data_IF_564328910574
#
_entry.id   IF_564328910574
#
_cell.length_a   1.000
_cell.length_b   1.000
_cell.length_c   1.000
_cell.angle_alpha   90.00
_cell.angle_beta   90.00
_cell.angle_gamma   90.00
#
_symmetry.space_group_name_H-M   'P 1'
#
loop_
_entity.id
_entity.type
_entity.pdbx_description
1 polymer ?
#
# COMPACT_ATOMS: atom_id res chain seq x y z
N UNK A 1 -30.13 11.58 -37.10
CA UNK A 1 -30.26 13.14 -36.81
C UNK A 1 -31.78 13.25 -35.54
N UNK A 2 -31.30 13.89 -34.25
CA UNK A 2 -32.11 14.35 -33.56
C UNK A 2 -31.23 14.64 -32.01
N UNK A 3 -30.49 15.52 -31.95
CA UNK A 3 -29.82 16.45 -31.39
C UNK A 3 -31.38 16.59 -30.33
N UNK A 4 -30.82 16.95 -28.83
CA UNK A 4 -31.66 17.47 -27.77
C UNK A 4 -30.17 17.48 -26.33
N UNK A 5 -29.35 19.09 -26.79
CA UNK A 5 -28.85 19.63 -25.14
C UNK A 5 -29.45 19.64 -24.32
N UNK A 6 -29.30 19.61 -23.04
CA UNK A 6 -29.51 20.22 -21.75
C UNK A 6 -28.45 21.10 -21.10
N UNK A 7 -28.75 22.35 -21.15
CA UNK A 7 -28.08 23.52 -21.16
C UNK A 7 -27.85 23.35 -19.22
N UNK A 8 -27.38 22.83 -18.46
CA UNK A 8 -27.29 23.63 -16.97
C UNK A 8 -26.71 25.14 -17.12
N UNK A 9 -27.24 25.96 -16.19
CA UNK A 9 -27.23 26.98 -15.98
C UNK A 9 -25.97 27.41 -15.01
N UNK A 10 -25.09 28.62 -15.14
CA UNK A 10 -24.26 28.80 -14.04
C UNK A 10 -25.11 29.75 -12.98
N UNK A 11 -24.74 29.38 -11.38
CA UNK A 11 -25.32 30.87 -10.45
C UNK A 11 -23.48 30.77 -9.65
N UNK A 12 -23.34 32.28 -9.89
CA UNK A 12 -22.50 33.09 -9.65
C UNK A 12 -23.26 33.45 -7.71
N UNK A 13 -23.34 33.48 -6.82
CA UNK A 13 -23.01 34.47 -5.76
C UNK A 13 -21.87 34.29 -5.05
N UNK A 14 -20.84 34.94 -4.76
CA UNK A 14 -20.64 36.06 -3.45
C UNK A 14 -20.71 35.40 -2.21
N UNK A 15 -19.22 35.91 -2.19
CA UNK A 15 -19.38 36.72 -0.45
C UNK A 15 -17.55 37.03 -0.35
N UNK A 16 -17.31 38.38 -0.33
CA UNK A 16 -16.33 38.97 0.22
C UNK A 16 -16.55 39.25 1.55
N UNK A 17 -15.95 38.85 2.32
CA UNK A 17 -15.52 39.74 3.72
C UNK A 17 -13.92 39.36 4.59
N UNK A 18 -13.62 40.54 4.97
CA UNK A 18 -12.31 40.84 5.65
C UNK A 18 -12.58 40.94 6.88
N UNK A 19 -11.66 40.04 7.70
CA UNK A 19 -12.16 40.03 9.19
C UNK A 19 -10.88 40.56 9.26
N UNK A 20 -10.05 41.21 9.60
CA UNK A 20 -9.47 42.26 11.04
C UNK A 20 -10.03 42.27 12.26
N UNK A 21 -8.72 41.61 12.69
CA UNK A 21 -8.67 41.66 14.46
C UNK A 21 -7.76 40.98 14.75
N UNK A 22 -7.01 42.51 15.19
CA UNK A 22 -5.88 42.34 16.02
C UNK A 22 -6.01 41.99 17.74
N UNK A 23 -4.74 41.58 18.33
CA UNK A 23 -4.81 41.91 20.25
C UNK A 23 -5.72 40.45 20.71
N UNK A 24 -5.37 39.88 21.75
CA UNK A 24 -4.73 40.39 22.57
C UNK A 24 -3.27 39.42 23.63
N UNK A 25 -2.37 40.05 23.43
CA UNK A 25 -1.10 39.66 24.58
C UNK A 25 -1.76 39.71 25.51
N UNK A 26 -1.72 38.41 26.33
CA UNK A 26 -2.30 38.21 27.55
C UNK A 26 -1.08 37.46 28.86
N UNK A 27 0.04 38.13 29.11
CA UNK A 27 0.89 37.30 30.13
C UNK A 27 0.32 36.81 31.09
N UNK A 28 0.23 35.31 31.59
CA UNK A 28 -0.18 34.96 33.17
C UNK A 28 1.14 35.46 34.17
N UNK A 29 0.41 35.15 35.29
CA UNK A 29 0.92 35.57 36.19
C UNK A 29 2.21 33.98 37.19
N UNK A 30 3.19 34.42 37.78
CA UNK A 30 4.39 33.53 37.82
C UNK A 30 3.74 33.13 39.41
N UNK A 31 3.09 32.14 39.31
CA UNK A 31 2.76 31.14 40.37
C UNK A 31 4.33 31.01 41.23
N UNK A 32 3.89 30.53 42.19
CA UNK A 32 5.15 30.15 43.60
C UNK A 32 4.89 28.66 43.38
N UNK A 33 6.11 28.23 43.43
CA UNK A 33 6.47 26.71 43.26
C UNK A 33 6.77 26.33 45.19
N UNK A 34 6.04 25.35 45.48
CA UNK A 34 5.95 24.53 46.34
C UNK A 34 7.41 23.60 46.26
N UNK A 35 8.24 23.28 47.12
CA UNK A 35 9.24 22.19 47.13
C UNK A 35 8.53 20.95 47.58
N UNK A 36 8.74 20.35 46.45
CA UNK A 36 8.33 19.00 46.25
C UNK A 36 9.98 18.25 46.72
N UNK A 37 9.70 17.33 48.07
CA UNK A 37 10.48 16.22 48.60
C UNK A 37 10.62 15.62 47.32
N UNK A 38 11.57 15.02 46.78
CA UNK A 38 11.82 14.15 46.11
C UNK A 38 12.41 12.83 46.86
N UNK A 39 11.34 11.28 46.65
CA UNK A 39 11.45 10.27 47.08
C UNK A 39 11.78 9.71 46.44
N UNK A 40 12.57 9.52 46.43
CA UNK A 40 13.63 8.36 45.71
C UNK A 40 13.27 7.26 45.67
N UNK A 41 12.18 6.36 44.78
CA UNK A 41 11.39 4.81 44.88
C UNK A 41 12.50 4.09 43.84
N UNK A 42 13.55 3.75 44.48
CA UNK A 42 13.86 2.43 43.64
C UNK A 42 13.39 1.43 43.31
N UNK A 43 12.82 1.55 41.92
CA UNK A 43 12.00 0.17 41.65
C UNK A 43 12.63 0.54 39.93
N UNK A 44 13.47 0.30 39.51
CA UNK A 44 13.60 -0.17 38.09
C UNK A 44 13.97 -1.57 37.91
N UNK A 45 12.53 -1.71 37.89
CA UNK A 45 12.23 -3.68 37.12
C UNK A 45 12.52 -2.69 35.98
N UNK A 46 13.89 -4.56 35.55
CA UNK A 46 13.60 -4.19 34.10
C UNK A 46 13.04 -4.55 33.34
N UNK A 47 12.34 -3.89 32.49
CA UNK A 47 11.25 -3.84 31.95
C UNK A 47 12.11 -4.81 30.39
N UNK A 48 11.36 -6.25 30.92
CA UNK A 48 11.67 -6.82 29.62
C UNK A 48 11.50 -6.46 28.08
N UNK A 49 12.50 -6.41 26.95
CA UNK A 49 12.22 -5.97 26.16
C UNK A 49 11.55 -7.31 25.48
N UNK A 50 9.87 -6.58 25.07
CA UNK A 50 9.17 -7.74 24.59
C UNK A 50 9.85 -7.82 23.55
N UNK A 51 9.65 -9.84 23.75
CA UNK A 51 9.90 -10.23 22.11
C UNK A 51 8.99 -9.78 20.94
N UNK A 52 9.37 -8.97 20.35
CA UNK A 52 9.06 -8.40 19.08
C UNK A 52 9.27 -9.57 18.17
N UNK A 53 8.03 -10.40 17.55
CA UNK A 53 8.26 -11.05 16.31
C UNK A 53 8.60 -10.84 15.39
N UNK A 54 9.79 -11.19 15.24
CA UNK A 54 10.96 -11.14 14.41
C UNK A 54 10.69 -11.54 12.95
N UNK A 55 10.35 -10.98 12.08
CA UNK A 55 10.83 -10.90 10.70
C UNK A 55 10.17 -12.25 10.29
N UNK A 56 9.02 -12.07 9.42
CA UNK A 56 7.79 -13.15 8.73
C UNK A 56 9.09 -12.92 7.19
N UNK A 57 9.18 -13.89 6.84
CA UNK A 57 10.33 -14.25 5.37
C UNK A 57 9.96 -13.56 4.30
N UNK A 58 10.47 -12.31 4.26
CA UNK A 58 9.76 -11.56 3.00
C UNK A 58 10.49 -12.96 1.49
N UNK A 59 8.77 -12.92 0.94
CA UNK A 59 9.02 -13.76 -0.09
C UNK A 59 9.82 -13.64 -1.09
N UNK A 60 10.97 -14.53 -1.31
CA UNK A 60 12.18 -14.83 -2.41
C UNK A 60 11.92 -14.80 -3.56
N UNK A 61 12.04 -13.61 -4.47
CA UNK A 61 11.73 -13.02 -6.25
C UNK A 61 13.12 -13.60 -6.45
N UNK A 62 12.93 -14.79 -7.32
CA UNK A 62 14.11 -14.82 -8.42
C UNK A 62 14.73 -13.62 -9.20
N UNK A 63 15.80 -14.08 -9.54
CA UNK A 63 16.54 -12.57 -10.19
C UNK A 63 15.95 -12.84 -11.38
N UNK A 64 15.10 -11.31 -11.79
CA UNK A 64 14.97 -11.34 -13.41
C UNK A 64 16.47 -11.19 -14.60
N UNK A 65 15.97 -11.42 -15.91
CA UNK A 65 17.48 -11.18 -16.99
C UNK A 65 16.81 -10.21 -18.11
N UNK A 66 17.31 -10.38 -19.06
CA UNK A 66 17.25 -9.29 -19.89
C UNK A 66 15.90 -9.71 -20.57
N UNK A 67 15.82 -10.98 -20.74
CA UNK A 67 14.78 -11.80 -22.08
C UNK A 67 13.75 -12.10 -20.99
N UNK A 68 13.79 -11.90 -19.27
CA UNK A 68 12.79 -11.84 -18.54
C UNK A 68 12.71 -11.13 -17.44
N UNK A 69 12.24 -10.01 -17.83
CA UNK A 69 12.91 -8.22 -17.24
C UNK A 69 11.84 -8.43 -16.09
N UNK A 70 10.92 -9.03 -15.97
CA UNK A 70 10.05 -8.89 -14.66
C UNK A 70 9.91 -9.99 -14.05
N UNK A 71 9.73 -10.18 -12.64
CA UNK A 71 9.62 -11.75 -11.93
C UNK A 71 8.47 -11.05 -10.94
N UNK A 72 7.84 -11.89 -10.30
CA UNK A 72 6.83 -11.04 -9.43
C UNK A 72 6.35 -12.49 -8.40
N UNK A 73 6.37 -12.30 -7.00
CA UNK A 73 5.68 -13.08 -6.14
C UNK A 73 4.43 -12.52 -5.23
N UNK A 74 3.73 -13.26 -5.30
CA UNK A 74 2.06 -12.97 -4.55
C UNK A 74 2.33 -13.49 -2.67
N UNK A 75 2.26 -13.00 -1.80
CA UNK A 75 2.66 -12.88 -0.20
C UNK A 75 1.00 -12.44 0.53
N UNK A 76 1.19 -12.93 2.05
CA UNK A 76 -0.48 -12.28 2.49
C UNK A 76 0.74 -12.56 3.52
N UNK A 77 0.37 -11.42 4.25
CA UNK A 77 0.85 -10.83 5.55
C UNK A 77 0.25 -10.80 6.66
N UNK A 78 0.02 -11.62 7.87
CA UNK A 78 0.51 -12.34 8.18
C UNK A 78 0.01 -13.85 7.30
N UNK A 79 0.52 -14.84 7.01
CA UNK A 79 0.26 -15.92 6.29
C UNK A 79 -0.88 -16.96 6.78
N UNK A 80 -0.59 -16.87 8.63
CA UNK A 80 -1.41 -17.59 9.13
C UNK A 80 -2.44 -16.35 9.90
N UNK A 81 -3.71 -16.40 9.87
CA UNK A 81 -4.89 -15.55 10.82
C UNK A 81 -5.83 -16.04 11.66
N UNK A 82 -6.15 -15.26 12.42
CA UNK A 82 -7.74 -15.80 12.97
C UNK A 82 -8.67 -15.06 12.41
N UNK A 83 -9.85 -15.73 12.32
CA UNK A 83 -10.57 -15.14 11.99
C UNK A 83 -11.22 -13.56 12.47
N UNK A 84 -12.00 -12.77 11.38
CA UNK A 84 -12.12 -11.25 11.89
C UNK A 84 -10.86 -10.48 12.13
N UNK A 85 -9.86 -11.10 11.95
CA UNK A 85 -8.65 -10.20 11.36
C UNK A 85 -8.35 -9.61 10.04
N UNK A 86 -7.18 -8.90 9.85
CA UNK A 86 -6.97 -8.17 9.01
C UNK A 86 -5.28 -9.19 8.62
N UNK A 87 -5.26 -9.11 6.96
CA UNK A 87 -3.68 -9.34 6.85
C UNK A 87 -3.57 -8.37 5.14
N UNK A 88 -2.38 -8.26 4.71
CA UNK A 88 -2.05 -7.18 3.71
C UNK A 88 -1.74 -8.77 2.82
N UNK A 89 -2.27 -8.80 1.27
CA UNK A 89 -1.80 -9.02 0.34
C UNK A 89 -0.69 -8.20 -0.18
N UNK A 90 0.78 -8.66 -0.45
CA UNK A 90 1.67 -7.65 -0.93
C UNK A 90 2.07 -8.52 -2.47
N UNK A 91 2.31 -7.83 -3.26
CA UNK A 91 3.13 -8.24 -4.69
C UNK A 91 4.41 -7.76 -4.73
N UNK A 92 5.10 -8.60 -4.78
CA UNK A 92 6.67 -7.92 -4.81
C UNK A 92 7.02 -7.98 -6.15
N UNK A 93 7.08 -7.13 -6.86
CA UNK A 93 7.84 -7.21 -8.33
C UNK A 93 9.25 -6.86 -8.76
N UNK A 94 10.14 -7.60 -9.05
CA UNK A 94 11.36 -7.63 -9.59
C UNK A 94 11.89 -7.41 -11.12
N UNK A 95 12.48 -6.15 -11.33
CA UNK A 95 13.02 -5.24 -12.49
C UNK A 95 14.23 -5.91 -12.81
N UNK A 96 14.49 -6.40 -13.80
CA UNK A 96 15.78 -6.18 -14.63
C UNK A 96 16.71 -4.79 -14.81
N UNK A 97 17.52 -4.97 -14.57
CA UNK A 97 18.95 -3.86 -14.89
C UNK A 97 18.54 -3.51 -16.21
N UNK A 98 18.94 -2.19 -16.37
CA UNK A 98 18.18 -1.27 -17.39
C UNK A 98 17.08 -1.13 -17.67
N UNK A 99 16.07 -2.02 -17.46
CA UNK A 99 14.43 -1.79 -17.36
C UNK A 99 13.60 -0.84 -16.73
N UNK A 100 12.41 -0.65 -17.16
CA UNK A 100 11.29 -0.18 -16.17
C UNK A 100 10.18 -0.36 -16.48
N UNK A 101 9.27 0.26 -15.46
CA UNK A 101 7.78 -0.45 -15.53
C UNK A 101 6.69 1.03 -14.90
N UNK A 102 6.31 1.30 -16.37
CA UNK A 102 5.36 2.43 -16.08
C UNK A 102 4.36 2.06 -14.44
N UNK A 103 3.86 3.06 -13.78
CA UNK A 103 2.77 3.13 -12.58
C UNK A 103 1.76 3.05 -13.23
N UNK A 104 0.54 2.46 -12.07
CA UNK A 104 -0.63 2.05 -12.54
C UNK A 104 -1.47 3.74 -13.36
N UNK A 105 -0.94 5.03 -12.89
CA UNK A 105 -1.82 6.03 -13.24
C UNK A 105 -1.61 6.24 -15.04
N UNK A 106 -2.90 6.99 -15.51
CA UNK A 106 -2.51 6.82 -17.03
C UNK A 106 -1.80 8.33 -17.02
N UNK A 107 -0.62 7.96 -17.60
CA UNK A 107 -0.03 9.53 -17.95
C UNK A 107 -0.16 9.74 -19.43
N UNK A 108 -1.26 9.42 -19.82
CA UNK A 108 -0.84 10.06 -21.68
C UNK A 108 -0.33 9.63 -22.46
N UNK A 109 -0.08 8.00 -21.97
CA UNK A 109 1.13 7.33 -22.84
C UNK A 109 0.80 6.26 -23.56
N UNK A 110 0.64 5.21 -25.17
CA UNK A 110 0.81 4.70 -25.03
C UNK A 110 1.25 3.36 -24.77
N UNK A 111 1.58 3.14 -23.62
CA UNK A 111 2.23 2.09 -22.38
C UNK A 111 0.96 1.03 -21.65
N UNK A 112 1.34 0.01 -21.82
CA UNK A 112 0.51 -0.78 -20.55
C UNK A 112 0.87 -0.54 -19.11
N UNK A 113 0.11 -0.09 -18.39
CA UNK A 113 0.30 0.37 -17.00
C UNK A 113 0.93 -0.54 -16.19
N UNK A 114 1.67 -1.31 -15.23
CA UNK A 114 1.49 -1.85 -14.36
C UNK A 114 -0.08 -2.25 -13.12
N UNK A 115 -0.63 -3.50 -13.56
CA UNK A 115 -1.69 -3.58 -13.02
C UNK A 115 -2.04 -4.76 -12.44
N UNK A 116 -2.66 -4.90 -10.98
CA UNK A 116 -2.58 -6.13 -10.24
C UNK A 116 -4.19 -6.29 -10.03
N UNK A 117 -4.60 -7.50 -10.79
CA UNK A 117 -6.15 -8.56 -10.57
C UNK A 117 -5.66 -9.30 -9.61
N UNK A 118 -6.61 -9.43 -8.53
CA UNK A 118 -6.36 -10.93 -7.29
C UNK A 118 -7.98 -11.59 -7.39
N UNK A 119 -8.44 -12.39 -7.65
CA UNK A 119 -9.01 -13.02 -6.78
C UNK A 119 -9.28 -13.75 -5.95
N UNK A 120 -10.16 -13.07 -4.85
CA UNK A 120 -9.79 -13.92 -3.48
C UNK A 120 -11.15 -15.14 -3.05
N UNK A 121 -10.84 -15.99 -2.68
CA UNK A 121 -11.55 -17.00 -2.25
C UNK A 121 -12.78 -16.68 -1.27
N UNK A 122 -13.66 -17.57 -1.28
CA UNK A 122 -14.78 -17.00 -0.07
C UNK A 122 -14.23 -16.75 1.16
N UNK A 123 -15.16 -15.87 2.01
CA UNK A 123 -14.42 -15.77 3.61
C UNK A 123 -13.15 -14.65 3.12
N UNK A 124 -13.02 -14.17 2.59
CA UNK A 124 -11.91 -12.87 2.43
C UNK A 124 -12.10 -12.13 1.50
N UNK A 125 -12.20 -10.79 2.09
CA UNK A 125 -12.62 -9.82 1.62
C UNK A 125 -11.80 -8.23 1.26
N UNK A 126 -10.99 -7.47 -0.09
CA UNK A 126 -10.63 -6.62 0.13
C UNK A 126 -10.82 -5.54 0.60
N UNK A 127 -9.76 -4.30 1.38
CA UNK A 127 -10.59 -3.59 2.27
C UNK A 127 -9.70 -2.39 1.73
N UNK A 128 -10.29 -1.38 0.65
CA UNK A 128 -9.85 -0.32 -0.09
C UNK A 128 -9.42 -1.03 -1.26
N UNK A 129 -8.45 -0.30 -1.89
CA UNK A 129 -7.89 -0.10 -3.30
C UNK A 129 -6.37 -0.56 -3.24
N UNK A 130 -5.62 -0.98 -4.28
CA UNK A 130 -3.65 -0.91 -4.08
C UNK A 130 -3.57 0.00 -3.59
N UNK A 131 -2.67 0.04 -2.89
CA UNK A 131 -1.36 1.11 -2.80
C UNK A 131 -0.23 0.74 -3.85
N UNK A 132 -0.30 1.40 -4.73
CA UNK A 132 1.08 1.82 -5.03
C UNK A 132 2.10 2.70 -4.52
N UNK A 133 3.67 2.44 -4.43
CA UNK A 133 4.49 3.50 -4.06
C UNK A 133 5.12 4.15 -4.77
N UNK A 134 5.28 6.08 -4.84
CA UNK A 134 5.73 6.89 -5.26
C UNK A 134 6.76 6.32 -6.61
N UNK A 135 6.17 6.61 -7.55
CA UNK A 135 7.36 5.93 -8.52
C UNK A 135 8.49 7.29 -8.35
N UNK A 136 9.44 7.02 -9.44
CA UNK A 136 10.36 7.47 -9.73
C UNK A 136 10.62 8.60 -10.59
N UNK A 137 11.53 9.35 -11.49
CA UNK A 137 10.87 10.29 -12.33
C UNK A 137 11.98 9.33 -13.57
N UNK A 138 11.84 9.47 -14.39
CA UNK A 138 12.16 8.96 -15.52
C UNK A 138 12.95 9.57 -16.67
N UNK A 139 12.83 9.71 -17.72
CA UNK A 139 12.84 10.73 -19.08
C UNK A 139 12.28 11.42 -19.22
N UNK A 140 12.39 12.84 -19.30
CA UNK A 140 11.21 13.70 -19.82
C UNK A 140 10.57 13.83 -18.64
N UNK A 141 10.66 13.65 -17.38
CA UNK A 141 9.92 13.54 -16.08
C UNK A 141 8.70 12.31 -16.06
N UNK A 142 8.73 11.22 -16.84
CA UNK A 142 7.53 10.21 -16.95
C UNK A 142 7.65 9.31 -16.00
N UNK A 143 7.11 8.88 -15.23
CA UNK A 143 7.30 8.27 -14.22
C UNK A 143 7.41 7.03 -14.40
N UNK A 144 8.00 6.70 -13.50
CA UNK A 144 8.52 4.70 -13.71
C UNK A 144 9.19 3.70 -12.09
N UNK A 145 8.75 2.46 -12.40
CA UNK A 145 9.68 1.80 -11.42
C UNK A 145 10.91 1.39 -11.95
N UNK A 146 11.76 1.31 -11.13
CA UNK A 146 13.17 0.61 -11.55
C UNK A 146 13.50 -0.21 -10.34
N UNK A 147 14.29 -1.53 -10.76
CA UNK A 147 14.72 -2.66 -9.67
C UNK A 147 13.92 -3.18 -8.62
N UNK A 148 12.51 -2.59 -8.06
CA UNK A 148 11.73 -3.74 -7.52
C UNK A 148 10.71 -2.52 -7.08
N UNK A 149 9.27 -3.02 -6.79
CA UNK A 149 7.97 -2.11 -6.72
C UNK A 149 7.60 -3.17 -5.64
N UNK A 150 7.27 -2.62 -4.57
CA UNK A 150 5.97 -3.84 -3.52
C UNK A 150 4.91 -3.08 -3.57
N UNK A 151 3.63 -3.58 -4.09
CA UNK A 151 2.22 -2.78 -4.26
C UNK A 151 1.48 -4.17 -3.09
N UNK A 152 0.50 -2.99 -2.48
CA UNK A 152 0.17 -3.22 -1.06
C UNK A 152 -1.70 -3.41 -1.26
N UNK A 153 -2.43 -4.76 -0.87
CA UNK A 153 -4.03 -4.54 -0.45
C UNK A 153 -4.35 -4.98 0.81
N UNK A 154 -4.91 -4.26 1.74
CA UNK A 154 -5.49 -4.95 3.05
C UNK A 154 -6.63 -6.11 2.88
N UNK A 155 -6.23 -6.98 3.08
CA UNK A 155 -8.02 -8.23 3.06
C UNK A 155 -8.40 -8.14 4.29
N UNK A 156 -9.31 -8.53 4.53
CA UNK A 156 -9.70 -9.05 5.75
C UNK A 156 -10.97 -10.37 5.87
N UNK A 157 -10.50 -11.73 6.82
CA UNK A 157 -10.78 -12.47 6.84
C UNK A 157 -12.55 -12.51 7.60
N UNK A 158 -13.63 -13.16 7.05
CA UNK A 158 -14.66 -13.32 7.24
C UNK A 158 -15.01 -14.60 7.67
N UNK A 159 -14.13 -15.78 7.28
CA UNK A 159 -14.39 -17.04 7.71
C UNK A 159 -14.07 -17.15 9.25
N UNK A 160 -14.85 -18.10 9.75
CA UNK A 160 -14.83 -18.28 11.16
C UNK A 160 -14.34 -20.22 11.24
N UNK A 161 -14.04 -20.29 10.14
CA UNK A 161 -13.61 -21.95 10.27
C UNK A 161 -12.23 -21.87 9.97
N UNK A 162 -11.21 -22.90 10.61
CA UNK A 162 -9.81 -23.31 10.14
C UNK A 162 -9.89 -23.99 8.83
N UNK A 163 -9.26 -23.39 7.92
CA UNK A 163 -9.15 -23.94 6.65
C UNK A 163 -7.69 -22.98 6.03
N UNK A 164 -7.12 -23.85 4.82
CA UNK A 164 -5.60 -23.25 4.17
C UNK A 164 -6.57 -22.27 2.60
N UNK A 165 -6.50 -21.43 2.47
CA UNK A 165 -7.52 -20.77 1.24
C UNK A 165 -6.17 -20.23 0.34
N UNK A 166 -6.32 -20.50 -0.93
CA UNK A 166 -5.88 -19.89 -1.53
C UNK A 166 -6.35 -19.24 -2.84
N UNK A 167 -5.02 -17.71 -2.80
CA UNK A 167 -5.51 -16.79 -3.41
C UNK A 167 -4.58 -16.70 -4.25
N UNK A 168 -5.17 -16.62 -6.17
CA UNK A 168 -4.76 -15.97 -7.43
C UNK A 168 -4.84 -14.46 -7.44
N UNK A 169 -3.51 -14.30 -8.65
CA UNK A 169 -3.76 -12.86 -9.27
C UNK A 169 -3.18 -12.92 -10.82
N UNK A 170 -3.38 -11.80 -11.30
CA UNK A 170 -2.72 -11.30 -12.97
C UNK A 170 -1.90 -10.24 -12.33
N UNK A 171 -1.23 -10.36 -12.68
CA UNK A 171 0.38 -8.76 -12.82
C UNK A 171 0.14 -8.29 -14.38
N UNK A 172 -0.75 -7.78 -15.10
CA UNK A 172 -0.23 -7.14 -15.99
C UNK A 172 0.62 -6.06 -16.19
N UNK A 173 1.77 -5.58 -16.91
CA UNK A 173 2.86 -5.18 -17.35
C UNK A 173 3.34 -4.77 -18.42
N UNK A 174 3.93 -3.90 -19.11
CA UNK A 174 4.96 -3.36 -19.71
C UNK A 174 6.82 -3.12 -19.65
N UNK A 175 7.61 -4.03 -19.93
CA UNK A 175 9.03 -3.84 -19.30
C UNK A 175 8.70 -2.54 -20.70
N UNK A 176 9.89 -1.76 -20.56
CA UNK A 176 10.53 -0.80 -21.40
C UNK A 176 12.26 -0.62 -20.92
N UNK A 177 13.28 -0.09 -22.08
CA UNK A 177 14.59 0.12 -21.40
C UNK A 177 14.40 1.32 -22.38
N UNK A 178 15.68 1.82 -22.31
CA UNK A 178 15.79 3.37 -22.94
C UNK A 178 15.72 3.75 -24.65
N UNK A 179 15.56 2.48 -25.13
CA UNK A 179 15.33 2.49 -26.52
C UNK A 179 13.68 1.49 -27.02
N UNK A 180 13.44 0.95 -26.50
CA UNK A 180 12.17 0.23 -26.67
C UNK A 180 11.59 -0.62 -26.00
N UNK A 181 9.78 -0.93 -26.26
CA UNK A 181 9.43 -1.14 -24.93
C UNK A 181 8.73 -3.09 -25.09
N UNK A 182 9.04 -3.70 -24.62
CA UNK A 182 8.41 -5.41 -24.62
C UNK A 182 6.89 -5.39 -25.02
N UNK A 183 6.33 -6.30 -25.98
CA UNK A 183 5.27 -6.54 -25.56
C UNK A 183 4.30 -6.52 -24.37
N UNK A 184 3.04 -6.46 -23.89
CA UNK A 184 2.92 -6.54 -22.81
C UNK A 184 2.68 -7.61 -22.42
N UNK A 185 2.91 -7.93 -20.61
CA UNK A 185 3.16 -9.06 -20.25
C UNK A 185 2.37 -9.60 -19.38
N UNK A 186 2.27 -10.72 -18.82
CA UNK A 186 1.22 -11.31 -18.09
C UNK A 186 1.95 -12.22 -17.11
N UNK A 187 1.80 -11.95 -15.57
CA UNK A 187 2.35 -13.29 -14.70
C UNK A 187 1.77 -13.44 -13.70
N UNK A 188 0.99 -14.84 -13.88
CA UNK A 188 -0.03 -15.46 -12.62
C UNK A 188 0.73 -15.70 -11.61
N UNK A 189 -0.31 -15.43 -10.40
CA UNK A 189 0.61 -15.56 -9.22
C UNK A 189 -0.36 -16.29 -8.08
N UNK A 190 -0.25 -16.87 -7.15
CA UNK A 190 -0.52 -17.26 -5.81
C UNK A 190 -0.29 -17.43 -5.10
N UNK A 191 -0.68 -17.68 -3.75
CA UNK A 191 -0.17 -17.85 -2.27
C UNK A 191 -1.30 -18.40 -1.77
N UNK A 192 -0.84 -18.81 -0.76
CA UNK A 192 -2.01 -19.33 0.62
C UNK A 192 -1.93 -18.46 1.80
N UNK A 193 -3.31 -18.59 2.78
CA UNK A 193 -3.74 -18.33 3.68
C UNK A 193 -4.15 -19.53 4.47
N UNK A 194 -3.58 -19.34 5.66
CA UNK A 194 -3.94 -19.91 6.44
C UNK A 194 -4.95 -19.38 8.03
N UNK A 195 -6.39 -20.14 7.64
CA UNK A 195 -6.89 -19.17 8.55
C UNK A 195 -6.76 -20.46 10.19
N UNK A 196 -6.33 -20.18 11.17
CA UNK A 196 -6.06 -20.62 12.81
C UNK A 196 -7.32 -20.54 13.43
N UNK A 197 -7.75 -21.81 14.20
CA UNK A 197 -8.98 -21.74 15.07
C UNK A 197 -8.50 -20.59 16.20
N UNK A 198 -9.15 -19.86 16.64
CA UNK A 198 -9.38 -18.95 17.51
C UNK A 198 -9.01 -19.86 19.01
N UNK A 199 -7.76 -19.41 19.47
CA UNK A 199 -7.27 -20.08 20.42
C UNK A 199 -7.97 -19.70 21.64
N UNK A 200 -9.17 -20.46 22.41
CA UNK A 200 -10.01 -20.01 23.52
C UNK A 200 -9.01 -20.11 24.84
N UNK A 201 -9.27 -18.80 25.38
CA UNK A 201 -7.83 -18.70 26.04
C UNK A 201 -8.93 -18.47 27.77
#
# INVERSE_FOLDING_TARGET
MCNRYLHVPWILASLIGPFSGCDLASTPPRAKQPHIKLIVSDRTQPIALANIPASEPTPHVPEPSPSEPVKAVLALRPANISPGTKAELLVTVRIAKAHYLHPEADHGGTFTPLKMNAMLPAGVEFVGDWNFPPPEEGRAGVPIYRNSVQIRRAVKVTSLSPETLNVTGVLHYQACNDELCWPPGKLELSTQLTIQAEASQ
#
